data_IF_816571167115
#
_entry.id   IF_816571167115
#
_cell.length_a   1.000
_cell.length_b   1.000
_cell.length_c   1.000
_cell.angle_alpha   90.00
_cell.angle_beta   90.00
_cell.angle_gamma   90.00
#
_symmetry.space_group_name_H-M   'P 1'
#
loop_
_entity.id
_entity.type
_entity.pdbx_description
1 polymer ?
#
# COMPACT_ATOMS: atom_id res chain seq x y z
N UNK A 1 12.37 20.83 25.50
CA UNK A 1 11.82 20.20 24.30
C UNK A 1 11.91 21.34 23.19
N UNK A 2 12.99 20.90 22.12
CA UNK A 2 13.47 21.59 20.88
C UNK A 2 11.67 21.74 20.37
N UNK A 3 11.66 23.46 19.72
CA UNK A 3 10.48 23.48 18.74
C UNK A 3 9.84 22.94 17.36
N UNK A 4 11.20 22.42 17.35
CA UNK A 4 10.55 21.19 16.02
C UNK A 4 10.45 19.96 16.40
N UNK A 5 10.06 19.66 17.46
CA UNK A 5 9.27 18.20 17.68
C UNK A 5 8.14 17.72 17.18
N UNK A 6 7.48 18.80 16.36
CA UNK A 6 6.43 18.00 15.64
C UNK A 6 6.87 18.36 14.15
N UNK A 7 8.04 18.28 13.76
CA UNK A 7 8.62 17.67 12.24
C UNK A 7 8.42 16.28 11.94
N UNK A 8 9.00 15.62 13.48
CA UNK A 8 9.65 14.50 13.60
C UNK A 8 8.26 13.37 12.78
N UNK A 9 6.54 13.35 13.58
CA UNK A 9 5.59 12.99 13.31
C UNK A 9 4.82 13.19 11.76
N UNK A 10 5.02 14.68 11.64
CA UNK A 10 4.93 14.92 10.33
C UNK A 10 5.62 14.04 8.73
N UNK A 11 7.01 14.49 8.75
CA UNK A 11 8.23 13.16 8.30
C UNK A 11 7.74 11.56 8.15
N UNK A 12 7.56 11.41 9.26
CA UNK A 12 6.99 10.05 9.19
C UNK A 12 6.04 9.48 8.74
N UNK A 13 5.10 10.35 8.97
CA UNK A 13 3.70 10.23 7.98
C UNK A 13 3.81 10.43 6.96
N UNK A 14 4.48 11.26 6.42
CA UNK A 14 4.77 11.51 4.36
C UNK A 14 5.45 9.92 4.09
N UNK A 15 6.66 9.40 5.18
CA UNK A 15 7.48 8.22 4.81
C UNK A 15 6.31 7.45 4.47
N UNK A 16 5.54 7.22 5.56
CA UNK A 16 4.25 5.92 5.07
C UNK A 16 3.49 5.91 4.03
N UNK A 17 3.21 7.07 3.98
CA UNK A 17 2.48 7.66 2.79
C UNK A 17 2.81 7.29 1.31
N UNK A 18 4.14 7.41 1.09
CA UNK A 18 4.77 7.43 0.17
C UNK A 18 5.33 5.47 0.11
N UNK A 19 5.41 4.68 1.24
CA UNK A 19 5.78 3.01 1.00
C UNK A 19 4.24 3.11 1.10
N UNK A 20 3.42 3.65 1.70
CA UNK A 20 2.15 2.37 1.23
C UNK A 20 1.10 2.84 -0.60
N UNK A 21 1.96 3.92 -1.09
CA UNK A 21 1.86 3.98 -2.13
C UNK A 21 2.50 3.17 -3.10
N UNK A 22 3.72 3.12 -2.78
CA UNK A 22 4.54 2.20 -3.56
C UNK A 22 4.11 0.38 -3.62
N UNK A 23 3.26 -0.06 -2.58
CA UNK A 23 3.14 -1.19 -2.01
C UNK A 23 1.83 -1.47 -2.73
N UNK A 24 1.23 -0.23 -3.00
CA UNK A 24 -0.30 -0.87 -3.93
C UNK A 24 -0.03 -0.60 -5.28
N UNK A 25 1.01 0.08 -5.70
CA UNK A 25 1.52 0.23 -7.44
C UNK A 25 2.29 -1.23 -7.11
N UNK A 26 2.83 -2.07 -6.40
CA UNK A 26 3.86 -3.04 -6.79
C UNK A 26 2.82 -4.42 -6.88
N UNK A 27 1.85 -3.86 -5.82
CA UNK A 27 0.93 -4.96 -5.52
C UNK A 27 0.06 -5.44 -7.17
N UNK A 28 -0.42 -4.14 -8.10
CA UNK A 28 -0.49 -3.53 -9.44
C UNK A 28 -0.17 -4.44 -10.29
N UNK A 29 1.16 -4.14 -10.10
CA UNK A 29 2.43 -4.60 -11.00
C UNK A 29 2.32 -6.11 -10.99
N UNK A 30 2.43 -6.68 -10.38
CA UNK A 30 2.42 -8.35 -10.06
C UNK A 30 1.58 -8.75 -10.14
N UNK A 31 0.29 -8.43 -10.12
CA UNK A 31 -1.11 -8.93 -11.09
C UNK A 31 -1.01 -8.80 -12.42
N UNK A 32 -0.43 -8.12 -12.84
CA UNK A 32 -0.43 -7.37 -14.25
C UNK A 32 0.58 -8.25 -14.99
N UNK A 33 1.71 -8.78 -14.38
CA UNK A 33 2.75 -9.62 -14.95
C UNK A 33 2.19 -11.01 -14.65
N UNK A 34 1.47 -11.40 -13.57
CA UNK A 34 0.82 -12.36 -13.48
C UNK A 34 -0.62 -12.97 -14.61
N UNK A 35 -1.20 -12.10 -14.70
CA UNK A 35 -2.12 -12.41 -15.98
C UNK A 35 -1.46 -12.61 -17.13
N UNK A 36 -0.56 -12.11 -17.68
CA UNK A 36 -0.02 -11.96 -18.85
C UNK A 36 0.63 -13.05 -18.77
N UNK A 37 1.16 -13.82 -17.88
CA UNK A 37 1.52 -15.45 -17.49
C UNK A 37 1.01 -16.34 -17.96
N UNK A 38 -0.31 -15.80 -17.29
CA UNK A 38 -2.08 -16.77 -17.52
C UNK A 38 -1.74 -16.87 -18.75
N UNK A 39 -2.49 -16.02 -19.58
CA UNK A 39 -2.85 -16.22 -21.01
C UNK A 39 -1.81 -16.54 -21.66
N UNK A 40 -0.34 -16.73 -21.54
CA UNK A 40 0.44 -17.12 -22.26
C UNK A 40 0.41 -19.02 -22.10
N UNK A 41 -0.63 -19.72 -21.17
CA UNK A 41 -0.63 -21.20 -21.13
C UNK A 41 -2.43 -21.58 -21.86
N UNK A 42 -2.13 -22.44 -22.58
CA UNK A 42 -3.08 -23.20 -23.19
C UNK A 42 -4.61 -23.28 -22.54
N UNK A 43 -4.55 -23.80 -21.36
CA UNK A 43 -5.38 -24.49 -20.60
C UNK A 43 -6.35 -23.55 -19.75
N UNK A 44 -7.86 -23.94 -20.42
CA UNK A 44 -8.62 -23.00 -20.15
C UNK A 44 -9.47 -23.61 -18.90
N UNK A 45 -9.21 -25.06 -18.97
CA UNK A 45 -9.76 -25.72 -17.31
C UNK A 45 -9.70 -24.91 -16.47
N UNK A 46 -8.72 -24.58 -16.41
CA UNK A 46 -8.26 -23.87 -14.94
C UNK A 46 -8.96 -22.16 -14.76
N UNK A 47 -9.26 -21.96 -15.53
CA UNK A 47 -10.02 -20.49 -15.63
C UNK A 47 -11.35 -21.03 -14.96
N UNK A 48 -12.23 -22.32 -15.54
CA UNK A 48 -13.68 -22.82 -15.15
C UNK A 48 -13.40 -23.08 -13.35
N UNK A 49 -12.49 -24.05 -13.04
CA UNK A 49 -12.61 -24.81 -11.87
C UNK A 49 -12.26 -23.62 -10.53
N UNK A 50 -11.86 -22.43 -11.00
CA UNK A 50 -11.75 -21.44 -9.78
C UNK A 50 -10.22 -21.88 -9.05
N UNK A 51 -9.82 -23.08 -9.32
CA UNK A 51 -8.70 -23.46 -8.70
C UNK A 51 -7.15 -23.64 -8.71
N UNK A 52 -6.47 -22.71 -8.48
CA UNK A 52 -6.46 -22.75 -6.43
C UNK A 52 -7.05 -21.02 -6.49
N UNK A 53 -8.00 -20.62 -5.50
CA UNK A 53 -8.39 -19.67 -5.19
C UNK A 53 -6.69 -18.71 -4.09
N UNK A 54 -6.04 -18.17 -4.94
CA UNK A 54 -4.84 -17.42 -4.66
C UNK A 54 -5.21 -16.10 -3.77
N UNK A 55 -4.92 -15.97 -2.49
CA UNK A 55 -4.84 -14.87 -1.84
C UNK A 55 -4.04 -13.30 -2.11
N UNK A 56 -3.02 -14.06 -3.09
CA UNK A 56 -1.76 -13.66 -3.16
C UNK A 56 -1.72 -12.27 -3.37
N UNK A 57 -2.19 -11.19 -4.61
CA UNK A 57 -2.08 -9.93 -4.76
C UNK A 57 -3.33 -8.96 -3.64
N UNK A 58 -4.39 -9.81 -3.22
CA UNK A 58 -5.49 -8.87 -2.26
C UNK A 58 -4.69 -8.13 -1.45
N UNK A 59 -3.61 -9.54 -0.51
CA UNK A 59 -3.30 -9.25 0.81
C UNK A 59 -2.28 -7.91 0.69
N UNK A 60 -1.83 -7.63 -0.02
CA UNK A 60 -0.59 -6.44 -0.42
C UNK A 60 -1.23 -4.91 -0.57
N UNK A 61 -2.36 -5.11 -1.40
CA UNK A 61 -3.29 -4.26 -1.73
C UNK A 61 -4.09 -3.37 -0.36
N UNK A 62 -4.40 -4.71 0.41
CA UNK A 62 -5.05 -4.35 1.90
C UNK A 62 -3.96 -3.44 2.84
N UNK A 63 -2.70 -4.48 2.82
CA UNK A 63 -1.93 -3.51 3.55
C UNK A 63 -1.36 -2.34 3.26
N UNK A 64 -1.07 -1.81 2.21
CA UNK A 64 -0.44 -0.80 1.18
C UNK A 64 -1.75 0.22 1.66
N UNK A 65 -3.07 0.19 1.60
CA UNK A 65 -3.87 1.00 2.13
C UNK A 65 -3.96 1.43 3.28
N UNK A 66 -4.04 -0.01 4.26
CA UNK A 66 -3.40 0.53 5.76
C UNK A 66 -2.49 1.62 6.30
N UNK A 67 -1.50 0.98 5.22
CA UNK A 67 -0.28 1.91 5.39
C UNK A 67 -0.46 3.75 5.32
N UNK A 68 -1.18 3.83 4.11
CA UNK A 68 -1.46 5.32 3.82
C UNK A 68 -2.21 5.61 4.53
N UNK A 69 -3.39 5.13 5.33
CA UNK A 69 -4.42 5.48 6.30
C UNK A 69 -3.61 5.73 7.35
N UNK A 70 -2.47 5.01 7.76
CA UNK A 70 -1.71 5.28 9.17
C UNK A 70 -1.14 6.41 8.92
N UNK A 71 -0.23 6.45 7.72
CA UNK A 71 0.14 7.42 7.67
C UNK A 71 -0.16 9.46 6.98
N UNK A 72 -1.58 9.04 7.40
CA UNK A 72 -2.48 10.51 6.76
C UNK A 72 -2.74 10.48 8.35
N UNK A 73 -2.85 9.87 9.47
CA UNK A 73 -3.53 9.89 10.46
C UNK A 73 -1.96 10.74 11.23
N UNK A 74 -0.66 10.07 11.26
CA UNK A 74 0.22 10.21 11.92
C UNK A 74 0.63 11.69 11.30
N UNK A 75 0.65 11.91 10.00
CA UNK A 75 0.55 13.40 9.33
C UNK A 75 -0.08 14.55 9.68
N UNK A 76 -1.19 13.94 9.75
CA UNK A 76 -2.75 14.87 10.28
C UNK A 76 -1.91 15.79 11.89
N UNK A 77 -2.27 14.60 12.55
CA UNK A 77 -1.87 14.97 14.02
C UNK A 77 -0.56 15.67 13.97
N UNK A 78 0.96 15.51 13.44
CA UNK A 78 2.36 16.00 13.74
C UNK A 78 1.83 17.46 13.24
N UNK A 79 1.17 17.46 11.93
CA UNK A 79 0.44 19.19 11.24
C UNK A 79 -0.26 19.50 12.18
N UNK A 80 -1.71 19.57 13.52
CA UNK A 80 -1.92 19.82 13.74
C UNK A 80 -0.90 20.52 14.99
N UNK A 81 -0.43 19.61 15.71
CA UNK A 81 0.73 20.25 16.65
C UNK A 81 1.17 21.38 15.88
N UNK A 82 1.91 20.93 14.80
CA UNK A 82 2.89 22.36 14.56
C UNK A 82 2.58 23.52 14.37
N UNK A 83 0.97 23.57 13.58
CA UNK A 83 0.33 24.90 13.81
C UNK A 83 -0.13 25.30 14.48
N UNK A 84 -0.89 25.00 15.90
CA UNK A 84 -0.83 25.01 16.87
C UNK A 84 0.14 25.60 17.85
N UNK A 85 1.61 25.58 17.57
CA UNK A 85 2.02 26.40 18.36
C UNK A 85 2.89 27.33 17.70
#
# INVERSE_FOLDING_TARGET
MTSQGWLIPVVVGVVFVLLGLGAIIWGKREEKKYYDALVTRKDLREFFDRWPMRPEPGALKIGGWIAVAVGVAIAIIGGIFGAGA
#
